data_IF_474505357629
#
_entry.id   IF_474505357629
#
_cell.length_a   1.000
_cell.length_b   1.000
_cell.length_c   1.000
_cell.angle_alpha   90.00
_cell.angle_beta   90.00
_cell.angle_gamma   90.00
#
_symmetry.space_group_name_H-M   'P 1'
#
loop_
_entity.id
_entity.type
_entity.pdbx_description
1 polymer ?
#
# COMPACT_ATOMS: atom_id res chain seq x y z
N UNK A 1 -16.94 -28.10 10.61
CA UNK A 1 -15.48 -27.86 11.09
C UNK A 1 -14.73 -26.69 10.12
N UNK A 2 -14.36 -25.63 11.33
CA UNK A 2 -13.76 -24.10 10.41
C UNK A 2 -12.74 -24.16 9.99
N UNK A 3 -12.40 -23.75 9.08
CA UNK A 3 -10.79 -23.57 8.43
C UNK A 3 -10.32 -22.39 8.66
N UNK A 4 -9.44 -22.17 9.33
CA UNK A 4 -8.83 -20.91 9.51
C UNK A 4 -7.98 -20.16 8.32
N UNK A 5 -7.49 -19.32 7.84
CA UNK A 5 -6.61 -18.43 6.86
C UNK A 5 -6.57 -17.41 7.24
N UNK A 6 -4.87 -17.38 6.85
CA UNK A 6 -4.36 -16.13 7.38
C UNK A 6 -3.94 -15.47 6.36
N UNK A 7 -4.77 -14.67 6.29
CA UNK A 7 -4.43 -13.93 5.24
C UNK A 7 -3.86 -12.31 5.42
N UNK A 8 -2.99 -12.07 4.55
CA UNK A 8 -2.12 -10.40 4.52
C UNK A 8 -2.82 -9.74 3.96
N UNK A 9 -3.12 -8.37 4.50
CA UNK A 9 -3.79 -7.41 3.97
C UNK A 9 -3.25 -6.16 3.92
N UNK A 10 -3.25 -5.18 3.13
CA UNK A 10 -2.65 -3.73 3.19
C UNK A 10 -2.38 -3.49 4.89
N UNK A 11 -1.66 -3.08 5.70
CA UNK A 11 -1.54 -1.62 6.57
C UNK A 11 -1.56 -0.78 6.16
N UNK A 12 -2.27 0.16 5.70
CA UNK A 12 -2.29 1.46 5.68
C UNK A 12 -1.85 2.74 6.67
N UNK A 13 -1.37 2.69 7.88
CA UNK A 13 -1.21 3.50 8.55
C UNK A 13 0.28 3.18 8.83
N UNK A 14 0.90 1.98 8.61
CA UNK A 14 2.16 1.39 8.79
C UNK A 14 2.94 1.65 7.58
N UNK A 15 1.89 1.71 6.67
CA UNK A 15 2.67 2.04 4.61
C UNK A 15 2.98 3.26 4.69
N UNK A 16 1.94 4.38 5.11
CA UNK A 16 1.62 5.68 5.15
C UNK A 16 3.02 5.92 6.03
N UNK A 17 3.09 6.00 7.38
CA UNK A 17 4.50 6.16 7.79
C UNK A 17 5.68 5.56 7.29
N UNK A 18 5.66 4.73 7.16
CA UNK A 18 6.71 4.20 6.01
C UNK A 18 7.28 4.91 4.91
N UNK A 19 6.61 5.41 3.72
CA UNK A 19 6.06 6.33 2.94
C UNK A 19 6.68 7.78 3.29
N UNK A 20 6.05 8.19 4.40
CA UNK A 20 6.81 9.48 5.06
C UNK A 20 8.54 9.14 5.18
N UNK A 21 8.85 8.16 6.20
CA UNK A 21 10.26 7.95 6.46
C UNK A 21 11.11 8.15 5.29
N UNK A 22 10.53 7.04 3.98
CA UNK A 22 11.39 6.94 2.81
C UNK A 22 11.58 8.17 2.50
N UNK A 23 10.43 8.77 2.20
CA UNK A 23 10.90 10.42 1.57
C UNK A 23 11.74 11.16 2.48
N UNK A 24 11.37 11.43 3.88
CA UNK A 24 12.71 11.55 5.03
C UNK A 24 13.97 11.76 4.41
N UNK A 25 14.04 10.18 4.15
CA UNK A 25 15.31 9.95 4.28
C UNK A 25 15.79 10.12 2.97
N UNK A 26 15.47 10.16 1.80
CA UNK A 26 16.10 10.74 0.50
C UNK A 26 15.64 11.98 0.64
N UNK A 27 15.26 13.07 1.34
CA UNK A 27 15.30 14.34 0.76
C UNK A 27 13.86 15.13 -0.17
N UNK A 28 13.20 14.17 -0.05
CA UNK A 28 11.82 14.27 -1.30
C UNK A 28 10.66 14.81 -0.09
N UNK A 29 10.28 15.74 -0.65
CA UNK A 29 9.56 16.77 0.17
C UNK A 29 7.84 16.18 -0.55
N UNK A 30 6.95 16.46 0.29
CA UNK A 30 5.56 16.25 -0.34
C UNK A 30 5.35 17.62 -1.67
N UNK A 31 5.51 18.87 -1.67
CA UNK A 31 5.62 19.33 -2.32
C UNK A 31 6.22 18.78 -3.42
N UNK A 32 7.27 18.90 -3.59
CA UNK A 32 8.67 18.21 -4.52
C UNK A 32 7.73 16.85 -5.38
N UNK A 33 7.43 16.02 -4.57
CA UNK A 33 6.57 14.78 -4.98
C UNK A 33 5.44 15.20 -5.87
N UNK A 34 4.33 16.53 -5.04
CA UNK A 34 3.40 17.20 -5.74
C UNK A 34 3.03 17.36 -7.42
N UNK A 35 4.68 17.75 -7.35
CA UNK A 35 5.14 18.51 -8.44
C UNK A 35 5.68 17.81 -9.83
N UNK A 36 5.86 16.21 -9.27
CA UNK A 36 6.70 15.51 -10.29
C UNK A 36 5.17 14.36 -10.55
N UNK A 37 4.16 14.27 -9.62
CA UNK A 37 3.63 13.32 -9.96
C UNK A 37 2.08 13.99 -10.18
N UNK A 38 2.33 15.30 -10.90
CA UNK A 38 0.99 16.27 -11.61
C UNK A 38 0.13 16.34 -10.43
N UNK A 39 0.08 15.97 -9.53
CA UNK A 39 -1.10 16.12 -8.43
C UNK A 39 -1.82 17.37 -8.31
N UNK A 40 -3.08 17.99 -8.49
CA UNK A 40 -3.71 18.80 -8.41
C UNK A 40 -3.57 19.86 -6.95
N UNK A 41 -3.14 18.60 -5.91
CA UNK A 41 -3.45 19.15 -4.11
C UNK A 41 -2.35 18.01 -3.51
N UNK A 42 -1.60 18.92 -3.06
CA UNK A 42 -0.20 17.73 -1.60
C UNK A 42 -1.37 17.63 -0.97
N UNK A 43 -2.74 17.93 -0.62
CA UNK A 43 -3.45 17.01 0.56
C UNK A 43 -3.68 15.25 -0.03
N UNK A 44 -2.94 14.70 -1.25
CA UNK A 44 -3.11 13.51 -2.14
C UNK A 44 -1.96 12.91 -0.96
N UNK A 45 -0.78 13.67 -0.74
CA UNK A 45 0.34 12.82 -0.28
C UNK A 45 0.11 12.52 1.45
N UNK A 46 -0.55 13.75 1.89
CA UNK A 46 -0.51 13.71 3.60
C UNK A 46 -1.80 12.80 3.91
N UNK A 47 -2.91 12.60 2.81
CA UNK A 47 -3.57 11.53 3.23
C UNK A 47 -2.91 9.68 2.96
N UNK A 48 -2.30 10.09 2.69
CA UNK A 48 -1.10 8.77 2.28
C UNK A 48 -0.51 8.34 3.57
N UNK A 49 0.28 10.15 4.18
CA UNK A 49 0.92 9.81 5.68
C UNK A 49 -0.19 9.25 6.79
N UNK A 50 -1.27 9.74 6.40
CA UNK A 50 -2.41 9.36 7.10
C UNK A 50 -3.06 8.52 7.44
N UNK A 51 -2.33 7.31 6.65
CA UNK A 51 -3.35 6.30 5.91
C UNK A 51 -4.85 6.10 5.59
N UNK A 52 -5.08 7.21 5.20
CA UNK A 52 -6.80 7.26 4.61
C UNK A 52 -6.86 6.65 3.69
N UNK A 53 -5.85 6.82 2.47
CA UNK A 53 -5.91 6.37 1.00
C UNK A 53 -4.45 5.91 1.08
N UNK A 54 -4.30 4.95 -0.40
CA UNK A 54 -2.81 4.91 -0.86
C UNK A 54 -2.56 5.28 -2.17
N UNK A 55 -1.30 5.24 -2.65
CA UNK A 55 -1.46 5.59 -3.83
C UNK A 55 -1.92 3.82 -4.97
N UNK A 56 -2.33 4.52 -6.39
CA UNK A 56 -2.63 3.34 -7.29
C UNK A 56 -1.56 2.65 -7.65
N UNK A 57 -1.80 1.83 -7.99
CA UNK A 57 -0.96 0.87 -8.44
C UNK A 57 0.53 1.70 -9.25
N UNK A 58 0.13 2.23 -10.36
CA UNK A 58 0.64 3.16 -11.30
C UNK A 58 1.35 4.31 -10.64
N UNK A 59 0.61 4.86 -9.23
CA UNK A 59 1.47 5.90 -8.78
C UNK A 59 2.46 5.59 -7.68
N UNK A 60 2.59 4.59 -7.49
CA UNK A 60 3.40 3.56 -6.63
C UNK A 60 4.68 3.11 -7.15
N UNK A 61 4.62 2.27 -8.45
CA UNK A 61 5.34 2.16 -9.54
C UNK A 61 6.29 3.38 -9.72
N UNK A 62 5.90 4.70 -9.96
CA UNK A 62 6.61 6.15 -9.73
C UNK A 62 7.37 6.64 -8.44
N UNK A 63 6.55 6.65 -7.43
CA UNK A 63 6.92 6.73 -6.21
C UNK A 63 8.00 5.74 -5.88
N UNK A 64 7.81 4.73 -6.18
CA UNK A 64 9.65 3.77 -5.65
C UNK A 64 10.78 3.97 -6.53
N UNK A 65 10.11 4.53 -8.00
CA UNK A 65 11.60 5.28 -9.20
C UNK A 65 12.15 6.32 -8.18
N UNK A 66 10.95 7.52 -8.19
CA UNK A 66 11.43 8.63 -7.02
C UNK A 66 12.27 8.23 -5.96
N UNK A 67 11.72 7.41 -5.26
CA UNK A 67 12.54 7.30 -3.69
C UNK A 67 13.96 6.36 -3.93
N UNK A 68 14.12 5.57 -5.25
CA UNK A 68 14.56 4.74 -5.28
C UNK A 68 14.85 3.66 -4.25
N UNK A 69 13.66 2.78 -4.01
CA UNK A 69 13.13 1.40 -3.12
C UNK A 69 12.54 0.59 -4.26
N UNK A 70 12.13 -0.21 -3.72
CA UNK A 70 11.35 -1.25 -4.44
C UNK A 70 9.58 -1.21 -3.95
N UNK A 71 8.87 -1.59 -4.75
CA UNK A 71 7.39 -1.69 -3.67
C UNK A 71 7.46 -2.52 -2.49
N UNK A 72 7.83 -3.59 -2.68
CA UNK A 72 7.93 -3.80 -1.19
C UNK A 72 8.71 -3.30 -0.07
N UNK A 73 9.91 -2.41 -0.19
CA UNK A 73 9.94 -1.30 0.76
C UNK A 73 8.79 -0.74 1.30
N UNK A 74 8.34 -0.23 0.19
CA UNK A 74 7.03 1.03 0.80
C UNK A 74 6.22 0.21 1.36
N UNK A 75 5.49 -1.08 0.82
CA UNK A 75 4.28 -1.83 1.30
C UNK A 75 4.68 -2.33 2.84
N UNK A 76 3.75 -2.23 3.81
CA UNK A 76 3.77 -2.94 5.13
C UNK A 76 2.33 -3.46 4.70
N UNK A 77 2.63 -4.61 5.30
CA UNK A 77 0.85 -5.90 5.59
C UNK A 77 1.19 -6.12 6.82
N UNK A 78 -0.36 -6.66 7.44
CA UNK A 78 -0.37 -7.24 8.61
C UNK A 78 -1.53 -8.52 8.56
N UNK A 79 -1.37 -9.85 9.40
CA UNK A 79 -1.85 -10.86 8.97
C UNK A 79 -3.75 -10.76 9.70
N UNK A 80 -4.51 -10.57 8.84
CA UNK A 80 -5.39 -11.43 9.53
C UNK A 80 -6.08 -12.70 9.72
N UNK A 81 -7.07 -13.22 10.28
CA UNK A 81 -7.71 -14.22 10.61
C UNK A 81 -8.82 -14.26 9.52
N UNK A 82 -9.04 -15.35 8.86
CA UNK A 82 -10.66 -15.39 8.17
C UNK A 82 -10.78 -16.77 7.93
N UNK A 83 -12.59 -16.89 8.83
CA UNK A 83 -13.10 -18.09 9.38
C UNK A 83 -13.36 -18.28 7.71
N UNK A 84 -13.42 -19.35 7.13
CA UNK A 84 -13.49 -20.05 5.83
C UNK A 84 -14.47 -21.26 6.10
N UNK A 85 -15.81 -20.97 5.57
CA UNK A 85 -16.78 -21.82 5.41
C UNK A 85 -16.63 -22.96 4.63
N UNK A 86 -16.68 -24.31 4.75
CA UNK A 86 -16.75 -25.05 3.96
C UNK A 86 -18.00 -25.31 3.07
N UNK A 87 -17.86 -24.86 1.74
CA UNK A 87 -18.98 -24.90 0.72
C UNK A 87 -18.54 -25.91 -0.22
N UNK A 88 -19.88 -26.60 -0.32
CA UNK A 88 -20.28 -27.68 -1.34
C UNK A 88 -20.59 -27.37 -2.49
N UNK A 89 -19.57 -28.20 -3.36
CA UNK A 89 -19.89 -27.75 -5.26
C UNK A 89 -18.65 -26.54 -5.13
N UNK A 90 -17.43 -26.39 -4.85
CA UNK A 90 -16.84 -25.37 -4.81
C UNK A 90 -16.10 -24.83 -5.91
N UNK A 91 -15.99 -24.20 -6.53
CA UNK A 91 -15.82 -23.68 -8.13
C UNK A 91 -13.88 -23.85 -8.34
N UNK A 92 -13.80 -24.36 -9.20
CA UNK A 92 -12.21 -24.71 -9.49
C UNK A 92 -11.69 -23.82 -10.99
N UNK A 93 -10.95 -23.00 -10.63
CA UNK A 93 -10.37 -22.12 -11.62
C UNK A 93 -9.68 -22.73 -13.00
N UNK A 94 -10.59 -22.81 -14.00
CA UNK A 94 -10.23 -23.28 -14.85
C UNK A 94 -8.74 -22.25 -16.03
N UNK A 95 -7.96 -22.66 -15.71
CA UNK A 95 -6.96 -22.20 -17.07
C UNK A 95 -6.87 -21.84 -18.22
#
# INVERSE_FOLDING_TARGET
MKTTYLKPVLDLEATGTKIKTIMKQKGVTPRRLQLIMDFPYVQTIYNWFAGKNMPTLDNLVVLAQILDVTMDEIIVTKMIEVDIAEEEGREVLSA
#
